data_IF_267545875266
#
_entry.id   IF_267545875266
#
_cell.length_a   1.000
_cell.length_b   1.000
_cell.length_c   1.000
_cell.angle_alpha   90.00
_cell.angle_beta   90.00
_cell.angle_gamma   90.00
#
_symmetry.space_group_name_H-M   'P 1'
#
loop_
_entity.id
_entity.type
_entity.pdbx_description
1 polymer ?
#
# COMPACT_ATOMS: atom_id res chain seq x y z
N UNK A 1 -21.60 -23.46 -3.76
CA UNK A 1 -20.82 -22.06 -5.14
C UNK A 1 -19.57 -22.97 -5.96
N UNK A 2 -20.43 -22.42 -7.20
CA UNK A 2 -19.19 -23.31 -8.14
C UNK A 2 -18.25 -22.43 -8.57
N UNK A 3 -17.10 -22.90 -8.89
CA UNK A 3 -16.32 -21.78 -9.20
C UNK A 3 -15.37 -22.21 -10.60
N UNK A 4 -16.48 -22.00 -12.05
CA UNK A 4 -15.74 -22.09 -13.17
C UNK A 4 -14.47 -21.53 -13.97
N UNK A 5 -14.07 -21.73 -14.69
CA UNK A 5 -12.60 -21.07 -15.11
C UNK A 5 -13.10 -20.79 -16.61
N UNK A 6 -13.97 -19.99 -17.56
CA UNK A 6 -13.48 -20.15 -18.55
C UNK A 6 -12.76 -19.90 -19.91
N UNK A 7 -13.03 -20.09 -20.95
CA UNK A 7 -11.44 -20.02 -22.06
C UNK A 7 -10.64 -18.84 -22.10
N UNK A 8 -11.59 -17.94 -21.49
CA UNK A 8 -10.62 -16.32 -21.56
C UNK A 8 -10.56 -16.00 -20.43
N UNK A 9 -10.26 -17.14 -19.66
CA UNK A 9 -9.72 -17.00 -18.21
C UNK A 9 -10.55 -16.04 -17.15
N UNK A 10 -12.07 -15.83 -17.27
CA UNK A 10 -13.12 -15.06 -16.63
C UNK A 10 -13.63 -15.96 -15.51
N UNK A 11 -13.37 -15.86 -14.01
CA UNK A 11 -14.01 -16.23 -13.08
C UNK A 11 -15.44 -16.34 -13.05
N UNK A 12 -16.16 -17.37 -13.02
CA UNK A 12 -17.42 -17.49 -12.86
C UNK A 12 -18.19 -17.60 -11.51
N UNK A 13 -18.74 -16.82 -10.47
CA UNK A 13 -19.14 -17.17 -9.69
C UNK A 13 -20.59 -17.33 -9.11
N UNK A 14 -21.26 -18.28 -9.67
CA UNK A 14 -22.56 -18.96 -9.85
C UNK A 14 -23.03 -18.98 -7.91
N UNK A 15 -24.16 -18.22 -7.49
CA UNK A 15 -24.73 -17.87 -5.82
C UNK A 15 -26.26 -19.30 -6.15
N UNK A 16 -26.22 -20.05 -6.13
CA UNK A 16 -27.56 -21.11 -6.13
C UNK A 16 -28.60 -20.36 -5.57
N UNK A 17 -28.80 -19.46 -4.73
CA UNK A 17 -30.00 -18.79 -3.75
C UNK A 17 -29.95 -17.27 -4.42
N UNK A 18 -29.34 -16.57 -4.70
CA UNK A 18 -29.79 -15.19 -5.82
C UNK A 18 -29.99 -15.00 -6.92
N UNK A 19 -30.98 -14.47 -7.89
CA UNK A 19 -30.62 -14.69 -9.19
C UNK A 19 -30.17 -14.20 -10.22
N UNK A 20 -28.81 -13.63 -9.12
CA UNK A 20 -28.13 -12.02 -10.35
C UNK A 20 -27.00 -12.87 -10.46
N UNK A 21 -26.49 -13.46 -11.63
CA UNK A 21 -25.00 -13.79 -12.17
C UNK A 21 -24.22 -12.91 -12.54
N UNK A 22 -23.46 -12.36 -11.59
CA UNK A 22 -22.47 -11.47 -11.89
C UNK A 22 -20.89 -12.01 -12.42
N UNK A 23 -20.82 -11.15 -13.71
CA UNK A 23 -19.58 -11.32 -14.06
C UNK A 23 -18.20 -10.37 -13.86
N UNK A 24 -17.79 -11.21 -13.06
CA UNK A 24 -16.24 -10.26 -12.69
C UNK A 24 -14.90 -10.31 -13.16
N UNK A 25 -15.26 -8.49 -13.88
CA UNK A 25 -13.95 -8.77 -14.69
C UNK A 25 -12.58 -8.17 -13.55
N UNK A 26 -11.50 -8.41 -14.39
CA UNK A 26 -10.13 -7.91 -13.21
C UNK A 26 -9.58 -6.39 -13.10
N UNK A 27 -10.39 -5.55 -13.89
CA UNK A 27 -10.47 -4.37 -14.37
C UNK A 27 -11.73 -3.69 -13.21
N UNK A 28 -12.48 -4.44 -12.22
CA UNK A 28 -13.46 -3.64 -11.66
C UNK A 28 -13.00 -4.02 -9.77
N UNK A 29 -12.25 -2.72 -9.41
CA UNK A 29 -11.86 -2.74 -7.95
C UNK A 29 -10.07 -2.55 -7.85
N UNK A 30 -9.83 -2.48 -8.77
CA UNK A 30 -8.04 -2.59 -8.74
C UNK A 30 -8.01 -0.68 -8.35
N UNK A 31 -7.30 -0.61 -7.30
CA UNK A 31 -7.07 0.92 -6.38
C UNK A 31 -6.13 1.46 -7.34
N UNK A 32 -6.38 2.53 -7.97
CA UNK A 32 -5.17 3.66 -8.90
C UNK A 32 -4.97 4.52 -7.84
N UNK A 33 -3.44 4.79 -7.37
CA UNK A 33 -3.41 5.68 -7.15
C UNK A 33 -4.08 6.91 -7.63
N UNK A 34 -4.00 8.00 -6.77
CA UNK A 34 -4.71 9.03 -7.38
C UNK A 34 -3.40 9.71 -8.17
N UNK A 35 -2.13 9.98 -7.20
CA UNK A 35 -0.90 10.66 -7.33
C UNK A 35 0.22 9.75 -8.23
N UNK A 36 0.71 10.72 -9.48
CA UNK A 36 1.42 10.36 -10.36
C UNK A 36 2.60 9.76 -9.49
N UNK A 37 3.51 8.33 -10.21
CA UNK A 37 4.59 8.17 -9.62
C UNK A 37 6.18 9.25 -9.80
N UNK A 38 6.96 8.63 -9.20
CA UNK A 38 7.88 9.69 -8.65
C UNK A 38 8.75 10.06 -10.45
N UNK A 39 8.90 11.30 -10.20
CA UNK A 39 9.68 12.11 -11.53
C UNK A 39 11.09 11.25 -12.33
N UNK A 40 11.83 10.48 -10.87
CA UNK A 40 13.15 9.72 -10.85
C UNK A 40 12.91 8.76 -11.14
N UNK A 41 13.80 8.01 -12.35
CA UNK A 41 14.13 6.31 -12.22
C UNK A 41 14.18 5.61 -11.06
N UNK A 42 13.77 4.36 -10.93
CA UNK A 42 14.70 3.89 -9.76
C UNK A 42 16.30 3.59 -9.99
N UNK A 43 17.07 3.17 -11.11
CA UNK A 43 18.28 3.32 -11.37
C UNK A 43 18.90 4.64 -11.09
N UNK A 44 18.41 5.96 -11.44
CA UNK A 44 19.19 6.96 -10.91
C UNK A 44 19.01 7.20 -9.20
N UNK A 45 18.05 6.75 -8.15
CA UNK A 45 17.62 6.70 -7.08
C UNK A 45 18.63 5.51 -6.88
N UNK A 46 19.01 4.62 -6.76
CA UNK A 46 20.01 3.37 -6.73
C UNK A 46 21.83 4.16 -6.75
N UNK A 47 22.02 4.22 -7.65
CA UNK A 47 22.91 5.52 -8.10
C UNK A 47 23.20 6.74 -7.11
N UNK A 48 22.11 7.38 -6.72
CA UNK A 48 22.84 8.03 -5.56
C UNK A 48 22.24 7.66 -4.22
N UNK A 49 22.13 6.86 -3.99
CA UNK A 49 22.47 5.78 -2.87
C UNK A 49 23.84 5.21 -2.51
N UNK A 50 24.10 4.96 -3.84
CA UNK A 50 25.43 4.55 -3.89
C UNK A 50 26.69 5.36 -3.25
N UNK A 51 26.53 6.40 -3.81
CA UNK A 51 27.40 7.73 -4.35
C UNK A 51 27.30 8.25 -2.90
N UNK A 52 26.06 8.23 -2.51
CA UNK A 52 26.40 8.76 -0.89
C UNK A 52 27.12 7.89 0.19
N UNK A 53 26.29 6.47 -0.21
CA UNK A 53 26.73 5.49 0.86
C UNK A 53 28.58 5.24 0.83
N UNK A 54 28.91 5.01 -0.24
CA UNK A 54 30.29 4.97 -0.35
C UNK A 54 31.47 6.82 0.17
N UNK A 55 30.27 7.90 -0.07
CA UNK A 55 30.97 9.00 0.61
C UNK A 55 32.14 9.97 -0.92
N UNK A 56 31.16 9.39 -1.83
CA UNK A 56 31.52 10.00 -2.99
C UNK A 56 31.00 11.27 -3.58
N UNK A 57 30.19 11.39 -2.79
CA UNK A 57 29.16 13.02 -2.63
C UNK A 57 28.37 13.08 -1.63
N UNK A 58 28.63 13.88 -1.18
CA UNK A 58 27.16 14.69 -0.26
C UNK A 58 25.85 14.23 -0.87
N UNK A 59 25.04 14.28 0.59
CA UNK A 59 23.67 14.21 0.11
C UNK A 59 22.85 15.38 -0.45
N UNK A 60 23.35 16.54 -0.51
CA UNK A 60 23.18 17.90 -0.78
C UNK A 60 23.06 17.79 -2.67
N UNK A 61 25.37 17.14 -2.66
CA UNK A 61 25.27 16.94 -3.92
C UNK A 61 24.57 15.97 -4.85
N UNK A 62 24.15 15.04 -4.46
CA UNK A 62 23.60 13.99 -5.20
C UNK A 62 21.62 14.38 -5.49
N UNK A 63 21.54 15.06 -4.19
CA UNK A 63 20.12 15.83 -4.59
C UNK A 63 20.04 16.46 -5.92
N UNK A 64 21.28 17.69 -6.41
CA UNK A 64 21.16 18.02 -7.13
C UNK A 64 21.63 17.51 -8.43
N UNK A 65 22.05 16.41 -8.56
CA UNK A 65 22.89 16.26 -9.58
C UNK A 65 21.79 14.82 -10.15
N UNK A 66 20.82 14.13 -9.31
CA UNK A 66 20.07 12.91 -9.98
C UNK A 66 18.91 14.12 -9.60
N UNK A 67 18.41 15.33 -9.23
CA UNK A 67 16.89 15.88 -9.36
C UNK A 67 16.22 14.87 -8.23
N UNK A 68 16.42 14.38 -7.09
CA UNK A 68 16.18 13.55 -6.61
C UNK A 68 16.24 14.08 -5.02
N UNK A 69 14.78 14.65 -4.09
CA UNK A 69 14.83 15.03 -2.98
C UNK A 69 15.53 14.75 -1.80
N UNK A 70 16.50 15.52 -1.41
CA UNK A 70 17.76 14.78 -0.54
C UNK A 70 17.18 13.93 0.46
N UNK A 71 15.65 13.74 1.27
CA UNK A 71 15.18 13.06 2.42
C UNK A 71 14.86 12.06 1.93
N UNK A 72 14.47 11.65 0.84
CA UNK A 72 14.52 10.65 -0.32
C UNK A 72 15.52 9.66 -0.05
N UNK A 73 16.58 10.59 -0.74
CA UNK A 73 18.34 9.54 -0.76
C UNK A 73 18.29 9.31 1.09
N UNK A 74 18.16 9.82 1.75
CA UNK A 74 18.64 9.86 2.91
C UNK A 74 17.56 8.52 3.53
N UNK A 75 16.57 8.53 3.32
CA UNK A 75 15.68 7.72 4.01
C UNK A 75 16.24 6.13 3.22
N UNK A 76 16.32 6.22 2.12
CA UNK A 76 16.93 4.98 1.02
C UNK A 76 18.57 4.36 1.88
N UNK A 77 19.14 5.25 2.07
CA UNK A 77 20.64 5.21 2.82
C UNK A 77 20.75 5.08 4.17
N UNK A 78 19.70 5.51 4.90
CA UNK A 78 19.48 4.78 6.58
C UNK A 78 18.51 4.04 6.56
N UNK A 79 18.17 3.25 5.60
CA UNK A 79 17.26 2.23 5.93
C UNK A 79 16.28 1.98 6.12
N UNK A 80 15.55 3.10 6.55
CA UNK A 80 13.94 3.58 7.43
C UNK A 80 12.97 3.02 6.07
N UNK A 81 13.39 3.18 4.85
CA UNK A 81 12.31 3.10 3.61
C UNK A 81 12.17 1.53 4.29
N UNK A 82 11.03 1.05 4.32
CA UNK A 82 10.38 -0.59 4.48
C UNK A 82 10.37 -1.05 6.04
N UNK A 83 10.76 -0.43 7.12
CA UNK A 83 10.72 -0.75 8.03
C UNK A 83 9.07 0.07 8.90
N UNK A 84 8.28 -0.75 8.72
CA UNK A 84 6.82 -0.81 9.40
C UNK A 84 7.17 -0.81 10.83
N UNK A 85 6.04 0.36 11.45
CA UNK A 85 5.90 0.70 12.69
C UNK A 85 5.55 -0.83 13.37
N UNK A 86 6.32 -0.67 14.85
CA UNK A 86 5.46 -1.63 15.39
C UNK A 86 4.47 -1.82 16.11
N UNK A 87 3.51 -0.36 16.01
CA UNK A 87 2.35 0.16 16.96
C UNK A 87 1.06 -0.30 16.14
N UNK A 88 0.47 -1.40 16.61
CA UNK A 88 -0.41 -1.71 16.15
C UNK A 88 -1.68 -0.60 15.25
N UNK A 89 -1.31 0.87 15.72
CA UNK A 89 -2.10 2.00 15.12
C UNK A 89 -3.33 2.39 16.14
N UNK A 90 -3.79 3.34 15.98
CA UNK A 90 -4.64 3.61 17.24
C UNK A 90 -5.14 3.06 18.09
N UNK A 91 -5.51 2.87 19.23
CA UNK A 91 -6.48 2.60 20.09
C UNK A 91 -7.71 2.32 20.07
N UNK A 92 -9.06 1.69 20.48
CA UNK A 92 -9.91 1.93 20.04
C UNK A 92 -10.77 3.20 20.82
N UNK A 93 -11.76 3.96 20.74
CA UNK A 93 -12.23 4.79 21.62
C UNK A 93 -12.93 4.59 22.31
N UNK A 94 -13.34 3.59 22.99
CA UNK A 94 -14.23 2.88 23.42
C UNK A 94 -13.19 1.78 24.21
N UNK A 95 -12.99 1.70 25.61
CA UNK A 95 -12.43 0.04 26.07
C UNK A 95 -13.65 -0.65 25.84
N UNK A 96 -12.92 -1.94 25.94
CA UNK A 96 -14.08 -3.31 25.60
C UNK A 96 -15.10 -3.18 26.01
N UNK A 97 -15.15 -2.94 27.68
CA UNK A 97 -15.91 -3.57 28.59
C UNK A 97 -16.81 -2.25 28.70
N UNK A 98 -16.72 -0.74 27.84
CA UNK A 98 -17.46 -0.20 27.45
C UNK A 98 -17.99 -0.04 26.16
N UNK A 99 -18.03 -0.67 25.00
CA UNK A 99 -18.46 -1.01 23.98
C UNK A 99 -18.96 -2.26 24.30
N UNK A 100 -19.09 -2.69 25.29
CA UNK A 100 -19.95 -4.05 25.49
C UNK A 100 -21.11 -3.80 26.31
N UNK A 101 -21.19 -2.98 27.17
CA UNK A 101 -22.33 -2.02 28.08
C UNK A 101 -23.47 -1.69 27.43
N UNK A 102 -22.58 -0.43 26.00
CA UNK A 102 -24.18 -0.05 24.88
C UNK A 102 -24.34 -0.89 23.76
N UNK A 103 -23.70 -2.52 23.35
CA UNK A 103 -24.35 -3.60 22.81
C UNK A 103 -25.48 -3.97 24.03
N UNK A 104 -25.68 -4.34 24.95
CA UNK A 104 -26.35 -4.69 26.02
C UNK A 104 -27.78 -3.83 26.19
N UNK A 105 -27.83 -2.57 26.19
CA UNK A 105 -28.49 -1.80 26.31
C UNK A 105 -29.88 -1.70 25.10
N UNK A 106 -29.41 -2.55 23.88
CA UNK A 106 -30.31 -2.26 22.86
C UNK A 106 -31.67 -3.16 22.69
N UNK A 107 -30.98 -4.59 23.70
CA UNK A 107 -32.00 -5.18 23.60
C UNK A 107 -33.75 -5.00 24.74
N UNK A 108 -34.82 -4.07 24.15
CA UNK A 108 -36.04 -3.88 24.61
C UNK A 108 -36.95 -4.10 22.88
#
# INVERSE_FOLDING_TARGET
MVVRRDDYGVIIVVNLKKSSFYRYTSEMGRYKRKTEGPSWSREALNEAVEAVRSGRMSGYAAASTFSIPRKTIMDHVTGRRGQKSLSLGRPPVFKYETEKMMLFDVDC
#
